data_IF_357019603077
#
_entry.id   IF_357019603077
#
_cell.length_a   1.000
_cell.length_b   1.000
_cell.length_c   1.000
_cell.angle_alpha   90.00
_cell.angle_beta   90.00
_cell.angle_gamma   90.00
#
_symmetry.space_group_name_H-M   'P 1'
#
loop_
_entity.id
_entity.type
_entity.pdbx_description
1 polymer ?
#
# COMPACT_ATOMS: atom_id res chain seq x y z
N UNK A 1 -5.56 9.27 3.87
CA UNK A 1 -5.11 8.44 4.64
C UNK A 1 -4.36 9.34 6.30
N UNK A 2 -4.09 8.76 7.38
CA UNK A 2 -2.74 9.11 7.97
C UNK A 2 -1.86 7.90 8.24
N UNK A 3 -0.64 8.11 8.12
CA UNK A 3 0.27 7.17 8.04
C UNK A 3 -0.02 5.92 9.26
N UNK A 4 -0.86 5.55 10.07
CA UNK A 4 -1.21 4.55 11.06
C UNK A 4 -2.35 3.73 9.85
N UNK A 5 -3.11 4.28 9.39
CA UNK A 5 -4.18 4.01 8.78
C UNK A 5 -3.76 3.37 7.76
N UNK A 6 -2.46 3.56 6.61
CA UNK A 6 -1.78 2.95 5.52
C UNK A 6 -0.68 1.61 6.08
N UNK A 7 -0.16 1.84 7.31
CA UNK A 7 0.27 0.69 7.68
C UNK A 7 -0.58 -0.60 8.55
N UNK A 8 -1.55 -0.51 9.28
CA UNK A 8 -2.64 -0.98 8.97
C UNK A 8 -3.49 -1.88 7.81
N UNK A 9 -3.60 -0.92 7.03
CA UNK A 9 -3.83 -1.46 5.52
C UNK A 9 -3.04 -2.34 4.85
N UNK A 10 -2.13 -2.01 4.58
CA UNK A 10 -0.69 -3.12 4.14
C UNK A 10 -0.51 -4.27 5.68
N UNK A 11 -0.79 -4.09 6.88
CA UNK A 11 -0.45 -5.20 7.37
C UNK A 11 -2.02 -6.35 7.13
N UNK A 12 -2.79 -5.85 6.93
CA UNK A 12 -4.06 -6.58 7.00
C UNK A 12 -3.85 -7.13 5.13
N UNK A 13 -3.09 -6.83 4.39
CA UNK A 13 -3.00 -7.51 3.22
C UNK A 13 -2.27 -8.29 3.13
N UNK A 14 -0.88 -8.14 3.94
CA UNK A 14 0.38 -9.35 4.03
C UNK A 14 -0.30 -10.38 5.11
N UNK A 15 -1.14 -9.81 6.34
CA UNK A 15 -1.79 -10.96 7.23
C UNK A 15 -2.00 -11.95 6.28
N UNK A 16 -3.64 -11.44 5.57
CA UNK A 16 -4.63 -11.97 4.84
C UNK A 16 -4.13 -13.17 4.30
N UNK A 17 -2.84 -13.38 3.65
CA UNK A 17 -2.86 -14.43 2.64
C UNK A 17 -2.36 -15.66 3.48
N UNK A 18 -3.57 -16.36 2.70
CA UNK A 18 -3.84 -18.08 3.06
C UNK A 18 -2.69 -18.79 2.94
N UNK A 19 -2.18 -19.32 4.40
CA UNK A 19 -1.20 -20.28 4.58
C UNK A 19 -1.40 -21.68 4.14
N UNK A 20 -2.62 -22.01 3.57
CA UNK A 20 -2.94 -23.17 3.11
C UNK A 20 -2.69 -23.59 2.49
N UNK A 21 -2.18 -22.82 1.00
CA UNK A 21 -1.96 -22.99 -0.08
C UNK A 21 -0.90 -23.23 -0.53
N UNK A 22 -0.63 -24.33 -1.80
CA UNK A 22 0.64 -25.56 -2.14
C UNK A 22 1.30 -23.86 -2.21
N UNK A 23 2.79 -24.32 -2.11
CA UNK A 23 4.04 -23.01 -1.76
C UNK A 23 3.70 -21.94 -2.71
N UNK A 24 3.70 -22.28 -4.04
CA UNK A 24 3.60 -21.55 -5.62
C UNK A 24 2.32 -20.82 -5.10
N UNK A 25 1.38 -20.99 -5.06
CA UNK A 25 0.27 -20.13 -4.25
C UNK A 25 0.42 -19.17 -3.25
N UNK A 26 0.79 -19.83 -2.47
CA UNK A 26 1.71 -19.03 -1.13
C UNK A 26 2.57 -17.68 -1.52
N UNK A 27 3.04 -17.76 -2.19
CA UNK A 27 4.69 -16.93 -2.77
C UNK A 27 3.79 -15.99 -4.16
N UNK A 28 2.85 -16.40 -4.68
CA UNK A 28 1.99 -15.86 -5.75
C UNK A 28 1.00 -14.83 -4.71
N UNK A 29 0.49 -14.88 -3.71
CA UNK A 29 -0.23 -13.94 -3.08
C UNK A 29 0.37 -13.34 -2.38
N UNK A 30 1.59 -13.89 -1.51
CA UNK A 30 2.22 -12.59 -0.81
C UNK A 30 2.89 -11.64 -1.90
N UNK A 31 2.92 -11.86 -3.34
CA UNK A 31 4.23 -11.23 -4.07
C UNK A 31 2.92 -10.01 -4.23
N UNK A 32 1.49 -10.96 -4.72
CA UNK A 32 0.49 -9.81 -4.78
C UNK A 32 0.03 -9.05 -3.43
N UNK A 33 -0.05 -9.19 -2.57
CA UNK A 33 -0.02 -8.24 -1.18
C UNK A 33 1.11 -7.51 -1.22
N UNK A 34 2.19 -7.62 -1.09
CA UNK A 34 3.28 -6.99 -1.55
C UNK A 34 2.99 -5.46 -2.54
N UNK A 35 2.59 -6.36 -3.70
CA UNK A 35 2.13 -5.00 -4.97
C UNK A 35 1.18 -4.14 -4.37
N UNK A 36 -0.29 -4.73 -4.13
CA UNK A 36 -0.93 -3.74 -3.39
C UNK A 36 -0.54 -2.54 -2.09
N UNK A 37 0.29 -3.28 -1.17
CA UNK A 37 1.07 -1.97 -0.24
C UNK A 37 1.68 -1.13 -1.32
N UNK A 38 2.38 -1.81 -1.98
CA UNK A 38 3.31 -0.33 -2.64
C UNK A 38 2.52 0.38 -3.73
N UNK A 39 1.40 -0.02 -4.02
CA UNK A 39 0.40 0.79 -4.95
C UNK A 39 -0.52 1.77 -3.81
N UNK A 40 -0.70 1.32 -2.66
CA UNK A 40 -1.36 2.30 -1.37
C UNK A 40 -0.24 3.16 -1.58
N UNK A 41 0.90 3.00 -0.93
CA UNK A 41 1.62 4.09 -0.58
C UNK A 41 2.17 4.79 -1.76
N UNK A 42 2.28 4.58 -2.84
CA UNK A 42 2.69 5.47 -4.32
C UNK A 42 0.76 6.20 -4.54
N UNK A 43 -0.04 5.91 -4.38
CA UNK A 43 -1.60 7.11 -4.35
C UNK A 43 -0.78 7.50 -2.70
N UNK A 44 -0.85 7.66 -1.97
CA UNK A 44 -0.56 8.43 -0.86
C UNK A 44 0.18 9.35 -0.86
N UNK A 45 1.67 9.29 -1.20
CA UNK A 45 2.47 10.01 -1.31
C UNK A 45 2.06 10.93 -3.01
N UNK A 46 1.50 10.83 -3.53
CA UNK A 46 1.47 11.36 -4.84
C UNK A 46 0.20 12.64 -4.37
N UNK A 47 -0.81 12.05 -3.30
CA UNK A 47 -1.52 13.02 -3.30
C UNK A 47 -0.61 14.03 -2.07
N UNK A 48 0.18 14.15 -1.38
CA UNK A 48 1.20 14.45 -0.69
C UNK A 48 1.79 15.31 -1.43
N UNK A 49 2.27 14.69 -2.76
CA UNK A 49 3.08 15.79 -3.36
C UNK A 49 2.05 16.94 -4.01
N UNK A 50 0.93 16.64 -4.75
CA UNK A 50 -0.17 17.36 -5.12
C UNK A 50 -0.35 18.44 -4.51
N UNK A 51 -0.38 17.83 -3.35
CA UNK A 51 -0.99 19.16 -2.37
C UNK A 51 -0.11 19.98 -2.05
N UNK A 52 1.66 19.80 -1.64
CA UNK A 52 2.74 20.45 -1.53
C UNK A 52 3.04 21.18 -2.81
N UNK A 53 2.87 20.81 -3.97
CA UNK A 53 2.62 21.26 -5.35
C UNK A 53 1.34 22.52 -5.39
N UNK A 54 0.38 22.37 -5.14
CA UNK A 54 -1.13 23.69 -4.85
C UNK A 54 -0.76 24.27 -3.86
N UNK A 55 0.07 24.53 -2.93
CA UNK A 55 0.13 25.19 -1.56
C UNK A 55 1.64 25.99 -2.25
N UNK A 56 2.74 25.56 -3.04
CA UNK A 56 3.78 25.66 -3.43
C UNK A 56 3.75 26.81 -4.94
N UNK A 57 2.76 26.70 -5.64
CA UNK A 57 2.40 27.27 -6.57
C UNK A 57 1.27 28.47 -6.72
N UNK A 58 0.34 28.81 -5.17
CA UNK A 58 -0.42 29.48 -4.82
C UNK A 58 0.21 30.89 -4.48
N UNK A 59 1.37 31.39 -4.74
CA UNK A 59 2.37 32.06 -4.45
C UNK A 59 2.23 33.17 -5.82
#
# INVERSE_FOLDING_TARGET
MNAEEILDEITKNILNVPQNTGYAETIRNQSKAVQNSQEIIKKELAKIYDKGFKEGVQF
#
